data_IF_702278826661
#
_entry.id   IF_702278826661
#
_cell.length_a   1.000
_cell.length_b   1.000
_cell.length_c   1.000
_cell.angle_alpha   90.00
_cell.angle_beta   90.00
_cell.angle_gamma   90.00
#
_symmetry.space_group_name_H-M   'P 1'
#
loop_
_entity.id
_entity.type
_entity.pdbx_description
1 polymer ?
#
# COMPACT_ATOMS: atom_id res chain seq x y z
N UNK A 1 8.01 15.13 23.90
CA UNK A 1 7.50 13.88 23.76
C UNK A 1 8.71 13.50 22.29
N UNK A 2 9.59 12.99 22.49
CA UNK A 2 10.37 12.72 20.92
C UNK A 2 9.47 11.59 20.28
N UNK A 3 9.33 12.00 18.99
CA UNK A 3 8.52 10.82 17.87
C UNK A 3 9.88 10.20 17.65
N UNK A 4 9.38 9.19 17.95
CA UNK A 4 10.76 7.95 17.36
C UNK A 4 11.00 7.75 15.59
N UNK A 5 11.41 8.80 14.84
CA UNK A 5 11.53 8.89 13.63
C UNK A 5 11.96 7.70 12.84
N UNK A 6 12.52 6.27 13.82
CA UNK A 6 13.51 5.17 12.79
C UNK A 6 12.34 4.44 11.82
N UNK A 7 11.19 4.18 12.34
CA UNK A 7 9.80 3.64 11.75
C UNK A 7 9.75 4.40 10.70
N UNK A 8 9.93 5.47 10.28
CA UNK A 8 8.99 6.50 9.24
C UNK A 8 9.83 6.44 7.91
N UNK A 9 8.97 6.38 6.68
CA UNK A 9 9.46 5.73 5.93
C UNK A 9 9.46 7.12 5.13
N UNK A 10 10.84 8.39 4.98
CA UNK A 10 11.01 9.24 3.92
C UNK A 10 10.49 8.79 2.47
N UNK A 11 9.62 9.58 1.81
CA UNK A 11 8.81 9.89 0.89
C UNK A 11 9.94 11.17 -0.15
N UNK A 12 10.02 10.52 -1.39
CA UNK A 12 10.79 11.16 -2.61
C UNK A 12 10.54 12.52 -2.87
N UNK A 13 9.39 13.09 -2.12
CA UNK A 13 8.48 14.84 -2.26
C UNK A 13 9.17 15.25 -0.58
N UNK A 14 10.01 14.61 0.24
CA UNK A 14 10.81 15.14 1.08
C UNK A 14 9.81 15.71 2.34
N UNK A 15 8.54 14.86 2.09
CA UNK A 15 7.47 14.83 2.92
C UNK A 15 7.31 13.03 3.96
N UNK A 16 7.14 13.50 4.72
CA UNK A 16 7.02 12.22 6.10
C UNK A 16 5.24 11.40 5.93
N UNK A 17 4.76 10.24 5.35
CA UNK A 17 3.84 10.23 5.42
C UNK A 17 3.87 9.31 6.62
N UNK A 18 3.59 10.60 7.94
CA UNK A 18 3.41 10.05 9.76
C UNK A 18 2.73 8.98 9.88
N UNK A 19 1.31 8.55 9.18
CA UNK A 19 0.48 7.81 9.67
C UNK A 19 0.01 6.35 9.04
N UNK A 20 0.81 5.93 7.66
CA UNK A 20 0.64 4.70 7.14
C UNK A 20 1.52 3.85 7.53
N UNK A 21 1.48 2.88 8.28
CA UNK A 21 2.15 1.66 8.53
C UNK A 21 2.59 0.40 7.45
N UNK A 22 3.39 0.28 7.63
CA UNK A 22 3.49 -1.46 6.92
C UNK A 22 2.63 -2.65 7.34
N UNK A 23 1.66 -3.49 7.30
CA UNK A 23 1.36 -4.22 7.74
C UNK A 23 2.49 -5.24 8.61
N UNK A 24 2.19 -5.45 10.14
CA UNK A 24 2.56 -6.49 11.06
C UNK A 24 2.42 -7.75 11.22
N UNK A 25 1.28 -7.85 11.15
CA UNK A 25 0.34 -9.49 10.90
C UNK A 25 -0.22 -9.44 9.70
N UNK A 26 -0.31 -10.95 9.22
CA UNK A 26 -1.10 -11.38 8.27
C UNK A 26 -2.87 -11.30 8.47
N UNK A 27 -3.39 -10.97 7.22
CA UNK A 27 -4.44 -10.32 7.73
C UNK A 27 -4.95 -10.39 5.95
N UNK A 28 -6.51 -9.82 5.80
CA UNK A 28 -7.61 -9.51 5.13
C UNK A 28 -7.94 -8.73 5.63
N UNK A 29 -8.06 -7.50 4.92
CA UNK A 29 -8.81 -5.98 5.10
C UNK A 29 -9.46 -5.41 4.01
N UNK A 30 -10.37 -4.13 4.05
CA UNK A 30 -10.75 -3.57 3.28
C UNK A 30 -10.27 -2.06 3.28
N UNK A 31 -10.37 -2.30 2.22
CA UNK A 31 -9.78 -0.50 2.53
C UNK A 31 -9.86 0.54 1.28
N UNK A 32 -9.79 1.71 1.59
CA UNK A 32 -9.91 2.88 0.04
C UNK A 32 -8.59 3.31 -0.27
N UNK A 33 -7.76 3.03 -1.52
CA UNK A 33 -6.82 3.63 -2.03
C UNK A 33 -7.07 5.03 -1.62
N UNK A 34 -6.20 5.79 -0.81
CA UNK A 34 -6.18 7.24 -0.69
C UNK A 34 -4.69 7.92 -1.25
N UNK A 35 -3.64 7.07 -1.25
CA UNK A 35 -2.62 8.11 -1.86
C UNK A 35 -1.73 7.07 -2.72
N UNK A 36 -0.77 7.23 -3.70
CA UNK A 36 0.50 6.45 -3.88
C UNK A 36 1.41 7.26 -4.03
N UNK A 37 3.04 6.51 -3.82
CA UNK A 37 4.05 7.45 -3.71
C UNK A 37 5.04 6.03 -4.27
N UNK A 38 6.37 7.24 -5.17
CA UNK A 38 7.39 6.41 -5.44
C UNK A 38 8.30 5.88 -4.33
N UNK A 39 8.54 4.92 -4.04
CA UNK A 39 9.98 4.41 -3.16
C UNK A 39 10.83 3.84 -4.55
N UNK A 40 12.03 4.49 -3.66
CA UNK A 40 13.71 3.91 -4.62
C UNK A 40 14.83 3.29 -3.17
N UNK A 41 15.61 2.10 -3.08
CA UNK A 41 16.38 2.05 -2.75
C UNK A 41 17.14 1.09 -2.79
N UNK A 42 18.70 1.22 -3.06
CA UNK A 42 19.31 0.10 -3.84
C UNK A 42 19.02 -0.50 -5.05
N UNK A 43 18.57 0.49 -5.76
CA UNK A 43 18.06 -0.46 -7.35
C UNK A 43 16.85 -0.99 -7.47
N UNK A 44 16.19 -1.10 -6.18
CA UNK A 44 14.61 -1.69 -5.78
C UNK A 44 13.67 -0.31 -6.09
N UNK A 45 13.03 -0.57 -6.75
CA UNK A 45 11.43 0.10 -7.04
C UNK A 45 10.50 -0.57 -6.74
N UNK A 46 9.50 0.41 -5.74
CA UNK A 46 7.97 0.18 -5.44
C UNK A 46 7.01 1.52 -5.78
N UNK A 47 6.10 0.70 -5.80
CA UNK A 47 4.44 1.94 -5.52
C UNK A 47 4.37 1.87 -3.71
N UNK A 48 4.56 2.71 -3.21
CA UNK A 48 3.72 2.37 -1.97
C UNK A 48 2.56 2.88 -2.05
N UNK A 49 1.48 2.15 -2.13
CA UNK A 49 -0.46 1.98 -2.08
C UNK A 49 -0.42 2.23 -0.48
N UNK A 50 -1.36 3.61 -0.22
CA UNK A 50 -1.32 3.66 1.21
C UNK A 50 -3.22 3.80 1.47
N UNK A 51 -3.39 3.03 1.96
CA UNK A 51 -5.04 2.37 2.39
C UNK A 51 -5.66 2.75 3.78
N UNK A 52 -6.96 3.79 3.57
CA UNK A 52 -7.90 3.92 4.66
C UNK A 52 -8.39 2.39 5.06
N UNK A 53 -8.40 1.65 5.90
CA UNK A 53 -8.99 0.55 6.39
C UNK A 53 -10.30 0.53 6.66
N UNK A 54 -11.20 -0.06 7.05
CA UNK A 54 -12.64 0.39 7.12
C UNK A 54 -12.86 0.41 8.46
N UNK A 55 -11.75 -0.26 9.32
CA UNK A 55 -11.47 0.17 11.02
C UNK A 55 -10.95 1.53 11.69
N UNK A 56 -10.65 1.96 9.96
CA UNK A 56 -9.74 3.24 10.46
C UNK A 56 -8.12 3.27 10.25
N UNK A 57 -7.38 2.18 10.21
CA UNK A 57 -6.02 2.06 10.16
C UNK A 57 -5.79 2.39 8.98
N UNK A 58 -4.57 3.21 9.07
CA UNK A 58 -3.66 3.68 7.42
C UNK A 58 -2.55 3.02 7.42
N UNK A 59 -3.29 1.64 6.51
CA UNK A 59 -1.94 1.10 5.82
C UNK A 59 -1.31 1.11 4.64
N UNK A 60 0.04 0.64 4.61
CA UNK A 60 1.04 0.98 3.56
C UNK A 60 1.16 -0.59 3.02
N UNK A 61 0.95 -0.45 2.13
CA UNK A 61 1.64 -1.76 1.11
C UNK A 61 2.24 -1.61 -0.05
N UNK A 62 3.28 -2.34 -0.27
CA UNK A 62 4.53 -2.53 -1.28
C UNK A 62 4.04 -2.74 -2.06
N UNK A 63 3.78 -2.21 -3.75
CA UNK A 63 3.91 -3.16 -5.00
C UNK A 63 5.12 -3.15 -5.44
N UNK A 64 6.04 -3.99 -5.14
CA UNK A 64 7.55 -3.77 -5.24
C UNK A 64 7.50 -4.04 -7.45
N UNK A 65 8.03 -3.44 -7.89
CA UNK A 65 8.17 -3.49 -9.01
C UNK A 65 8.55 -5.32 -9.34
N UNK A 66 7.72 -5.01 -10.66
CA UNK A 66 7.96 -7.35 -11.60
C UNK A 66 8.76 -6.73 -12.66
N UNK A 67 8.44 -7.28 -13.61
CA UNK A 67 8.58 -6.96 -14.81
C UNK A 67 8.73 -5.36 -15.57
N UNK A 68 8.81 -5.31 -16.65
CA UNK A 68 8.91 -3.76 -17.10
C UNK A 68 7.61 -3.45 -16.93
N UNK A 69 7.86 -2.43 -16.21
CA UNK A 69 6.66 -1.56 -15.35
C UNK A 69 5.28 -2.04 -14.80
N UNK A 70 5.68 -3.08 -14.27
CA UNK A 70 4.47 -3.70 -13.38
C UNK A 70 4.34 -3.22 -11.59
N UNK A 71 3.58 -3.30 -11.23
CA UNK A 71 3.36 -2.77 -9.85
C UNK A 71 2.16 -3.64 -9.12
N UNK A 72 2.06 -4.19 -8.49
CA UNK A 72 0.88 -4.89 -7.49
C UNK A 72 1.58 -5.78 -6.66
N UNK A 73 0.33 -6.46 -6.18
CA UNK A 73 0.29 -7.39 -5.19
C UNK A 73 1.32 -8.80 -5.58
N UNK A 74 1.53 -10.01 -4.59
CA UNK A 74 2.46 -10.76 -5.16
C UNK A 74 1.47 -11.40 -6.53
N UNK A 75 0.20 -11.88 -5.99
CA UNK A 75 -0.69 -12.68 -6.78
C UNK A 75 -1.32 -11.36 -7.85
N UNK A 76 -1.78 -12.25 -8.42
CA UNK A 76 -3.08 -11.31 -9.59
C UNK A 76 -2.32 -10.58 -10.94
N UNK A 77 -2.86 -10.04 -11.51
CA UNK A 77 -2.58 -9.06 -12.50
C UNK A 77 -2.93 -7.24 -12.39
N UNK A 78 -3.07 -7.22 -10.88
CA UNK A 78 -4.02 -5.91 -10.89
C UNK A 78 -2.07 -4.95 -10.72
N UNK A 79 -2.74 -3.74 -11.97
CA UNK A 79 -1.08 -2.94 -11.72
C UNK A 79 -1.51 -1.75 -11.27
N UNK A 80 -1.65 -1.44 -9.65
CA UNK A 80 -1.47 -0.45 -9.03
C UNK A 80 -0.97 0.98 -9.19
N UNK A 81 -0.10 1.06 -10.53
CA UNK A 81 0.47 2.21 -11.55
C UNK A 81 -0.96 2.69 -11.89
N UNK A 82 -2.08 2.13 -12.35
CA UNK A 82 -2.68 2.82 -13.43
C UNK A 82 -4.13 2.39 -11.90
N UNK A 83 -4.43 1.79 -10.93
CA UNK A 83 -5.28 2.32 -9.90
C UNK A 83 -5.74 3.84 -10.01
N UNK A 84 -6.70 3.92 -10.16
CA UNK A 84 -7.83 5.02 -9.51
C UNK A 84 -8.05 5.48 -7.69
N UNK A 85 -7.29 6.48 -7.71
CA UNK A 85 -7.42 6.86 -6.51
C UNK A 85 -8.87 7.07 -5.86
N UNK A 86 -9.19 6.92 -4.76
CA UNK A 86 -10.58 6.64 -3.93
C UNK A 86 -11.58 5.13 -4.34
N UNK A 87 -10.35 4.54 -5.06
CA UNK A 87 -11.56 2.93 -5.16
C UNK A 87 -11.48 2.30 -3.74
N UNK A 88 -11.98 1.17 -3.85
CA UNK A 88 -11.67 0.62 -2.50
C UNK A 88 -11.70 -1.35 -3.01
N UNK A 89 -10.73 -1.89 -2.10
CA UNK A 89 -10.20 -3.06 -2.37
C UNK A 89 -10.45 -4.31 -1.03
N UNK A 90 -10.25 -5.08 -1.43
CA UNK A 90 -9.84 -6.40 -0.17
C UNK A 90 -8.70 -6.70 -0.81
N UNK A 91 -7.90 -6.35 0.17
CA UNK A 91 -6.45 -6.71 0.22
C UNK A 91 -6.53 -8.08 1.06
N UNK A 92 -5.23 -8.56 0.69
CA UNK A 92 -4.82 -9.46 1.50
C UNK A 92 -3.15 -9.70 1.95
N UNK A 93 -2.70 -9.64 2.98
CA UNK A 93 -1.43 -9.72 3.65
C UNK A 93 -1.11 -11.45 3.98
N UNK A 94 0.39 -11.91 3.62
CA UNK A 94 0.46 -12.98 4.24
C UNK A 94 1.70 -12.97 4.43
N UNK A 95 1.99 -13.53 6.35
CA UNK A 95 3.55 -14.06 6.40
C UNK A 95 4.22 -14.24 5.05
N UNK A 96 5.46 -13.95 5.09
CA UNK A 96 6.55 -15.22 4.38
C UNK A 96 7.39 -15.77 5.20
N UNK A 97 7.54 -16.73 4.00
CA UNK A 97 9.24 -17.86 5.75
C UNK A 97 9.90 -17.17 6.68
N UNK A 98 10.04 -15.92 6.26
CA UNK A 98 11.25 -14.69 7.29
C UNK A 98 10.48 -13.85 7.98
N UNK A 99 9.07 -14.19 8.46
CA UNK A 99 8.24 -13.65 9.07
C UNK A 99 7.67 -12.18 8.80
N UNK A 100 7.91 -12.15 7.48
CA UNK A 100 7.62 -10.71 7.23
C UNK A 100 6.06 -10.96 6.08
N UNK A 101 5.34 -9.61 6.85
CA UNK A 101 4.46 -9.80 6.40
C UNK A 101 3.81 -8.89 4.61
N UNK A 102 3.68 -9.44 3.93
CA UNK A 102 3.75 -8.94 2.42
C UNK A 102 2.45 -8.81 1.91
N UNK A 103 2.34 -7.87 0.74
CA UNK A 103 0.88 -7.66 -0.09
C UNK A 103 0.80 -8.86 -1.05
N UNK A 104 -0.69 -10.07 -0.54
CA UNK A 104 -0.19 -10.81 -1.59
C UNK A 104 -1.32 -11.04 -2.66
N UNK A 105 -1.98 -10.19 -2.22
CA UNK A 105 -3.51 -9.96 -3.75
C UNK A 105 -4.37 -8.86 -2.88
N UNK A 106 -4.85 -8.67 -4.26
CA UNK A 106 -6.41 -7.50 -4.23
C UNK A 106 -7.52 -7.76 -5.41
N UNK A 107 -8.20 -7.54 -4.77
CA UNK A 107 -9.65 -7.33 -5.10
C UNK A 107 -10.46 -5.79 -5.29
N UNK A 108 -10.68 -5.49 -6.39
CA UNK A 108 -11.41 -4.02 -6.75
C UNK A 108 -13.08 -4.52 -6.45
N UNK A 109 -13.25 -4.22 -5.26
CA UNK A 109 -14.95 -4.02 -4.82
C UNK A 109 -15.77 -2.90 -5.52
N UNK A 110 -15.19 -1.45 -5.49
CA UNK A 110 -15.60 -0.81 -6.24
C UNK A 110 -15.12 0.42 -7.13
N UNK A 111 -15.44 1.58 -7.45
CA UNK A 111 -15.38 2.43 -7.80
C UNK A 111 -15.16 3.76 -6.85
N UNK A 112 -14.66 5.08 -7.22
CA UNK A 112 -14.75 5.77 -6.49
C UNK A 112 -16.03 6.43 -5.94
N UNK A 113 -16.25 6.92 -4.38
CA UNK A 113 -17.80 7.14 -3.69
C UNK A 113 -17.31 8.33 -4.53
N UNK A 114 -18.60 8.67 -5.40
CA UNK A 114 -18.91 9.92 -5.98
C UNK A 114 -20.19 10.48 -4.71
N UNK A 115 -19.31 11.20 -3.79
CA UNK A 115 -19.89 11.89 -3.48
C UNK A 115 -20.45 13.26 -4.03
N UNK A 116 -21.68 12.98 -4.61
CA UNK A 116 -21.92 14.18 -5.25
C UNK A 116 -22.58 14.77 -4.08
N UNK A 117 -21.98 16.27 -4.59
CA UNK A 117 -22.48 17.54 -3.50
C UNK A 117 -23.74 17.75 -3.11
#
# INVERSE_FOLDING_TARGET
METDISKLHEGTDGFYYDDFLAPDKAETFVGQLVSTQWWQKGGRFALICNFLAEDGRKIALFAFQKYTGFYGPGDGAVNFKHAEMNTFWECEVRENRKGRCTWASALQLGGPKNNAI
#
